data_IF_489605391053
#
_entry.id   IF_489605391053
#
_cell.length_a   1.000
_cell.length_b   1.000
_cell.length_c   1.000
_cell.angle_alpha   90.00
_cell.angle_beta   90.00
_cell.angle_gamma   90.00
#
_symmetry.space_group_name_H-M   'P 1'
#
loop_
_entity.id
_entity.type
_entity.pdbx_description
1 polymer ?
#
# COMPACT_ATOMS: atom_id res chain seq x y z
N UNK A 1 25.73 -18.83 -54.30
CA UNK A 1 25.31 -18.97 -53.03
C UNK A 1 24.38 -17.81 -52.54
N UNK A 2 22.92 -18.11 -52.34
CA UNK A 2 22.17 -18.29 -51.35
C UNK A 2 22.79 -17.71 -49.92
N UNK A 3 21.81 -16.75 -49.00
CA UNK A 3 20.62 -17.02 -48.58
C UNK A 3 19.85 -15.65 -48.45
N UNK A 4 18.17 -15.40 -48.43
CA UNK A 4 17.47 -14.89 -48.02
C UNK A 4 17.64 -14.85 -46.47
N UNK A 5 16.86 -13.87 -45.80
CA UNK A 5 15.84 -13.54 -45.07
C UNK A 5 16.02 -12.10 -44.40
N UNK A 6 15.43 -11.11 -45.10
CA UNK A 6 13.55 -10.97 -44.76
C UNK A 6 13.44 -9.96 -43.59
N UNK A 7 13.25 -8.91 -43.44
CA UNK A 7 12.31 -7.77 -42.83
C UNK A 7 11.92 -8.51 -41.66
N UNK A 8 12.17 -7.64 -40.43
CA UNK A 8 11.10 -7.80 -38.95
C UNK A 8 10.92 -6.25 -38.39
N UNK A 9 10.11 -5.48 -38.82
CA UNK A 9 9.65 -4.13 -38.31
C UNK A 9 9.13 -4.84 -37.00
N UNK A 10 9.53 -4.53 -35.63
CA UNK A 10 8.87 -4.77 -34.41
C UNK A 10 8.31 -3.19 -33.46
N UNK A 11 7.75 -2.65 -34.58
CA UNK A 11 7.21 -1.95 -33.66
C UNK A 11 6.63 -2.55 -31.93
N UNK A 12 6.98 -1.57 -31.26
CA UNK A 12 7.18 -2.15 -29.88
C UNK A 12 5.68 -1.04 -29.68
N UNK A 13 4.47 -1.34 -30.05
CA UNK A 13 3.11 -0.58 -29.98
C UNK A 13 3.12 -0.79 -28.08
N UNK A 14 3.82 -0.07 -26.96
CA UNK A 14 3.43 0.45 -25.62
C UNK A 14 1.90 1.04 -25.50
N UNK A 15 1.31 0.22 -24.99
CA UNK A 15 -0.13 0.22 -24.93
C UNK A 15 -0.41 1.12 -23.33
N UNK A 16 -1.04 2.80 -23.89
CA UNK A 16 -1.64 3.40 -22.71
C UNK A 16 -2.48 2.81 -22.07
N UNK A 17 -2.36 1.89 -20.89
CA UNK A 17 -3.38 2.14 -19.39
C UNK A 17 -3.52 2.85 -19.64
N UNK A 18 -4.10 3.67 -19.61
CA UNK A 18 -5.28 5.16 -19.03
C UNK A 18 -6.01 4.17 -17.37
N UNK A 19 -5.46 4.21 -16.35
CA UNK A 19 -6.57 4.22 -15.15
C UNK A 19 -7.42 5.13 -15.27
N UNK A 20 -8.62 5.06 -15.17
CA UNK A 20 -9.51 6.04 -15.09
C UNK A 20 -9.58 6.19 -13.25
N UNK A 21 -8.91 7.24 -12.69
CA UNK A 21 -9.42 7.52 -10.99
C UNK A 21 -11.06 7.83 -11.13
N UNK A 22 -11.60 6.73 -11.17
CA UNK A 22 -13.11 6.68 -10.60
C UNK A 22 -12.85 7.90 -9.28
N UNK A 23 -13.36 9.21 -9.24
CA UNK A 23 -13.78 9.57 -8.25
C UNK A 23 -14.70 9.54 -7.31
N UNK A 24 -14.35 9.22 -5.95
CA UNK A 24 -15.03 9.19 -4.38
C UNK A 24 -16.38 8.68 -4.57
N UNK A 25 -16.62 7.48 -4.30
CA UNK A 25 -18.08 6.73 -3.52
C UNK A 25 -17.50 7.00 -1.77
N UNK A 26 -18.56 8.24 -1.30
CA UNK A 26 -18.17 8.25 0.39
C UNK A 26 -19.22 7.04 0.70
N UNK A 27 -17.87 5.44 1.46
CA UNK A 27 -18.26 4.57 1.72
C UNK A 27 -18.36 5.16 3.56
N UNK A 28 -19.63 4.91 3.55
CA UNK A 28 -19.83 5.35 5.21
C UNK A 28 -20.09 3.96 5.91
N UNK A 29 -18.68 3.24 5.69
CA UNK A 29 -18.53 1.62 6.31
C UNK A 29 -17.94 1.75 7.71
N UNK A 30 -18.37 0.85 8.37
CA UNK A 30 -17.74 1.07 10.03
C UNK A 30 -16.44 -0.12 10.06
N UNK A 31 -16.16 -0.33 8.62
CA UNK A 31 -14.80 -1.19 8.50
C UNK A 31 -14.69 -1.26 7.15
N UNK A 32 -13.57 -1.83 6.48
CA UNK A 32 -12.84 -1.62 4.88
C UNK A 32 -12.85 -2.71 4.74
N UNK A 33 -13.45 -2.75 3.09
CA UNK A 33 -13.38 -3.96 2.30
C UNK A 33 -11.66 -4.30 1.96
N UNK A 34 -11.54 -5.48 1.35
CA UNK A 34 -10.59 -6.06 1.53
C UNK A 34 -9.55 -5.31 0.27
N UNK A 35 -10.37 -4.91 -0.90
CA UNK A 35 -9.95 -3.90 -1.86
C UNK A 35 -9.52 -2.37 -1.57
N UNK A 36 -9.75 -1.83 -0.61
CA UNK A 36 -9.36 -1.05 0.14
C UNK A 36 -7.47 -0.95 0.79
N UNK A 37 -7.59 -1.97 1.31
CA UNK A 37 -5.66 -2.21 1.60
C UNK A 37 -4.88 -1.87 0.96
N UNK A 38 -4.86 -0.65 -0.04
CA UNK A 38 -4.02 -0.23 -0.78
C UNK A 38 -3.43 1.26 -0.75
N UNK A 39 -1.62 1.13 -0.56
CA UNK A 39 -1.37 2.41 -0.18
C UNK A 39 -0.31 2.82 -1.62
N UNK A 40 -0.45 3.54 -2.42
CA UNK A 40 0.32 3.81 -3.81
C UNK A 40 0.16 3.26 -4.87
N UNK A 41 -0.74 2.53 -5.06
CA UNK A 41 -0.96 1.46 -6.15
C UNK A 41 -0.43 0.02 -5.80
N UNK A 42 0.41 0.06 -4.59
CA UNK A 42 0.38 -1.31 -4.01
C UNK A 42 -1.15 -2.16 -2.87
N UNK A 43 -1.37 -3.11 -3.89
CA UNK A 43 -2.30 -4.13 -3.22
C UNK A 43 -1.66 -4.52 -1.89
N UNK A 44 -2.56 -5.10 -1.08
CA UNK A 44 -2.12 -6.18 0.35
C UNK A 44 -1.96 -7.42 -0.69
N UNK A 45 -0.87 -8.28 -0.73
CA UNK A 45 -0.83 -9.59 -1.44
C UNK A 45 -0.01 -8.88 -2.54
N UNK A 46 0.90 -8.08 -3.16
CA UNK A 46 1.54 -7.90 -4.08
C UNK A 46 2.74 -8.33 -4.01
N UNK A 47 3.08 -9.17 -5.11
CA UNK A 47 4.65 -9.12 -5.08
C UNK A 47 5.76 -8.77 -4.81
N UNK A 48 6.78 -8.79 -4.02
CA UNK A 48 7.88 -7.89 -4.31
C UNK A 48 8.19 -7.39 -6.06
N UNK A 49 8.64 -8.31 -6.92
CA UNK A 49 8.55 -8.05 -8.31
C UNK A 49 7.70 -6.89 -8.84
N UNK A 50 6.66 -6.34 -8.62
CA UNK A 50 5.44 -5.98 -8.67
C UNK A 50 5.73 -4.52 -8.21
N UNK A 51 6.46 -4.28 -6.48
CA UNK A 51 6.33 -3.48 -6.06
C UNK A 51 7.65 -2.69 -6.66
N UNK A 52 8.75 -3.37 -7.02
CA UNK A 52 9.60 -2.34 -7.99
C UNK A 52 9.57 -2.21 -8.81
N UNK A 53 8.90 -2.49 -9.57
CA UNK A 53 7.85 -2.33 -10.89
C UNK A 53 7.50 -0.63 -10.94
N UNK A 54 7.11 -0.72 -10.21
CA UNK A 54 5.76 0.75 -9.40
C UNK A 54 7.41 1.78 -8.88
N UNK A 55 8.02 1.37 -8.13
CA UNK A 55 8.93 2.27 -7.44
C UNK A 55 10.28 2.16 -7.81
N UNK A 56 10.64 1.23 -8.39
CA UNK A 56 12.50 0.93 -8.89
C UNK A 56 12.85 0.11 -7.64
N UNK A 57 14.38 0.35 -7.83
CA UNK A 57 14.58 -0.53 -6.48
C UNK A 57 14.66 0.16 -5.14
N UNK A 58 14.41 -0.67 -4.06
CA UNK A 58 14.51 -0.22 -2.76
C UNK A 58 16.03 0.11 -2.38
N UNK A 59 16.00 1.75 -1.68
CA UNK A 59 17.05 2.17 -0.59
C UNK A 59 17.83 0.76 -0.13
N UNK A 60 16.80 0.56 0.78
CA UNK A 60 17.30 -0.42 1.46
C UNK A 60 16.63 -2.30 1.72
N UNK A 61 17.32 -3.13 1.98
CA UNK A 61 16.38 -4.76 1.60
C UNK A 61 17.07 -5.37 3.15
N UNK A 62 15.98 -5.56 4.23
CA UNK A 62 16.46 -6.33 4.92
C UNK A 62 15.70 -7.74 5.25
N UNK A 63 16.43 -8.51 5.38
CA UNK A 63 15.23 -10.00 5.26
C UNK A 63 15.65 -10.12 6.62
N UNK A 64 14.40 -10.79 7.04
CA UNK A 64 14.62 -12.10 8.32
C UNK A 64 13.98 -12.92 8.74
N UNK A 65 14.42 -13.94 8.91
CA UNK A 65 14.22 -15.62 9.27
C UNK A 65 13.35 -15.87 10.29
N UNK A 66 13.45 -14.99 11.40
CA UNK A 66 12.51 -14.74 12.54
C UNK A 66 11.65 -13.80 12.75
N UNK A 67 10.79 -13.61 12.82
CA UNK A 67 9.75 -12.03 13.11
C UNK A 67 9.07 -12.04 13.80
N UNK A 68 8.33 -11.84 15.20
CA UNK A 68 7.74 -11.74 16.29
C UNK A 68 6.18 -12.18 16.10
N UNK A 69 5.76 -11.35 14.48
CA UNK A 69 4.38 -11.24 14.12
C UNK A 69 4.41 -12.39 12.88
N UNK A 70 5.12 -12.35 12.02
CA UNK A 70 5.07 -12.92 10.89
C UNK A 70 5.95 -14.62 10.73
N UNK A 71 5.51 -15.44 10.34
CA UNK A 71 5.82 -16.68 9.84
C UNK A 71 6.34 -16.64 8.87
N UNK A 72 7.30 -17.71 8.61
CA UNK A 72 8.30 -17.50 7.22
C UNK A 72 9.13 -16.42 6.79
N UNK A 73 9.67 -16.56 5.62
CA UNK A 73 10.74 -15.38 5.17
C UNK A 73 10.00 -14.01 5.11
N UNK A 74 10.89 -13.45 6.26
CA UNK A 74 10.06 -11.76 6.40
C UNK A 74 11.20 -10.97 4.89
N UNK A 75 10.62 -10.31 5.02
CA UNK A 75 11.54 -8.97 3.77
C UNK A 75 10.89 -7.50 4.01
N UNK A 76 11.45 -6.73 4.16
CA UNK A 76 11.21 -5.24 4.28
C UNK A 76 12.21 -4.74 3.27
N UNK A 77 11.43 -3.84 2.34
CA UNK A 77 12.14 -3.04 1.60
C UNK A 77 11.29 -1.12 2.26
N UNK A 78 12.89 -0.77 1.78
CA UNK A 78 12.77 0.59 2.70
C UNK A 78 12.88 1.70 1.05
N UNK A 79 11.69 2.67 1.21
CA UNK A 79 12.06 3.42 -0.11
C UNK A 79 12.36 4.53 0.47
N UNK A 80 13.97 5.27 0.59
CA UNK A 80 14.04 6.15 1.27
C UNK A 80 13.49 6.53 3.03
N UNK A 81 13.24 7.17 3.48
CA UNK A 81 12.89 6.96 5.05
C UNK A 81 11.58 7.57 5.51
N UNK A 82 10.54 7.14 4.49
CA UNK A 82 9.21 7.29 4.74
C UNK A 82 8.10 6.26 4.24
N UNK A 83 8.74 5.26 3.15
CA UNK A 83 7.75 4.34 3.30
C UNK A 83 8.37 2.46 3.02
N UNK A 84 7.76 2.11 3.94
CA UNK A 84 8.23 0.44 4.05
C UNK A 84 7.23 -0.39 3.47
N UNK A 85 7.41 -1.26 2.83
CA UNK A 85 6.83 -2.66 2.33
C UNK A 85 7.54 -4.12 3.10
N UNK A 86 7.07 -4.58 3.74
CA UNK A 86 6.81 -5.64 4.94
C UNK A 86 6.63 -6.98 3.69
N UNK A 87 7.10 -7.80 3.33
CA UNK A 87 6.88 -9.12 2.44
C UNK A 87 6.92 -10.39 3.47
N UNK A 88 6.12 -11.26 3.44
CA UNK A 88 5.94 -12.39 4.08
C UNK A 88 5.72 -13.75 2.92
N UNK A 89 7.14 -14.43 2.36
CA UNK A 89 7.17 -15.16 1.40
C UNK A 89 6.34 -14.38 0.05
N UNK A 90 7.37 -13.32 -0.48
CA UNK A 90 7.33 -12.72 -1.45
C UNK A 90 6.35 -11.65 -1.34
N UNK A 91 5.28 -11.64 -0.87
CA UNK A 91 3.42 -11.03 -0.91
C UNK A 91 3.72 -10.27 0.16
N UNK A 92 3.29 -8.68 -0.43
CA UNK A 92 3.20 -7.76 0.78
C UNK A 92 2.48 -8.30 1.56
N UNK A 93 2.27 -7.76 2.73
CA UNK A 93 1.57 -8.01 4.12
C UNK A 93 1.55 -6.63 4.60
N UNK A 94 2.62 -5.74 4.96
CA UNK A 94 2.43 -4.88 5.60
C UNK A 94 3.38 -3.45 5.14
N UNK A 95 2.15 -2.47 4.79
CA UNK A 95 2.40 -1.34 4.48
C UNK A 95 2.71 -0.22 5.01
N UNK A 96 3.81 1.09 5.50
CA UNK A 96 3.75 1.92 6.47
C UNK A 96 4.49 3.05 5.69
N UNK A 97 3.64 4.15 6.31
CA UNK A 97 4.23 5.26 5.29
C UNK A 97 4.26 6.56 6.72
N UNK A 98 4.68 7.17 6.88
CA UNK A 98 5.88 8.18 7.79
C UNK A 98 5.91 9.07 7.59
N UNK A 99 6.15 9.47 6.72
CA UNK A 99 5.92 10.88 6.15
C UNK A 99 5.46 11.23 5.05
N UNK A 100 4.78 13.12 5.17
CA UNK A 100 4.23 13.53 3.57
C UNK A 100 5.47 12.92 2.34
N UNK A 101 5.39 12.34 1.98
CA UNK A 101 5.91 11.85 0.32
C UNK A 101 4.95 11.65 -0.99
N UNK A 102 2.93 12.05 -0.75
CA UNK A 102 2.83 11.80 -1.79
C UNK A 102 2.15 10.73 -2.06
N UNK A 103 2.36 9.56 -1.17
CA UNK A 103 1.77 8.61 -1.31
C UNK A 103 0.75 8.63 -0.61
N UNK A 104 -0.73 7.44 -0.77
CA UNK A 104 -1.92 8.10 -0.80
C UNK A 104 -2.15 6.68 -0.63
N UNK A 105 -3.50 6.27 0.05
CA UNK A 105 -4.27 5.38 0.27
C UNK A 105 -5.13 5.51 -0.65
N UNK A 106 -6.03 3.98 -1.33
CA UNK A 106 -7.39 4.48 -1.92
C UNK A 106 -8.25 5.24 -2.54
N UNK A 107 -8.71 5.61 -1.22
CA UNK A 107 -9.51 6.97 -0.46
C UNK A 107 -9.03 8.43 -0.76
N UNK A 108 -7.45 8.35 -1.12
CA UNK A 108 -6.98 9.53 -1.38
C UNK A 108 -6.49 9.89 0.06
N UNK A 109 -6.10 9.56 1.02
CA UNK A 109 -5.72 10.33 2.48
C UNK A 109 -4.28 9.87 2.50
N UNK A 110 -3.55 10.40 2.73
CA UNK A 110 -2.15 10.50 2.56
C UNK A 110 -1.64 11.19 4.76
N UNK A 111 -0.12 11.07 4.83
CA UNK A 111 0.68 11.70 5.60
C UNK A 111 0.30 13.41 5.92
N UNK A 112 -0.40 13.99 6.58
CA UNK A 112 -0.46 15.16 6.59
C UNK A 112 -2.51 15.64 6.31
N UNK A 113 -3.21 14.63 5.76
CA UNK A 113 -4.97 14.91 6.19
C UNK A 113 -5.26 15.07 6.98
N UNK A 114 -6.40 15.62 7.36
CA UNK A 114 -6.70 15.35 8.59
C UNK A 114 -7.71 14.54 9.44
N UNK A 115 -8.04 14.20 10.27
CA UNK A 115 -9.00 13.67 11.03
C UNK A 115 -9.64 13.49 10.21
N UNK A 116 -10.77 15.24 9.96
CA UNK A 116 -11.71 14.91 9.59
C UNK A 116 -11.81 14.37 8.10
N UNK A 117 -10.66 14.48 6.96
CA UNK A 117 -10.81 13.91 5.86
C UNK A 117 -10.85 12.71 6.23
N UNK A 118 -9.88 11.61 7.19
CA UNK A 118 -10.20 10.26 7.25
C UNK A 118 -11.39 9.60 7.48
N UNK A 119 -12.08 10.81 8.22
CA UNK A 119 -13.33 10.37 8.51
C UNK A 119 -14.58 10.47 7.57
N UNK A 120 -14.09 11.26 6.60
CA UNK A 120 -15.05 11.55 5.72
C UNK A 120 -15.13 10.27 4.07
N UNK A 121 -13.81 9.73 4.14
CA UNK A 121 -13.83 9.11 3.51
C UNK A 121 -13.94 7.39 3.81
N UNK A 122 -13.27 7.24 5.55
CA UNK A 122 -13.58 5.66 6.05
C UNK A 122 -14.69 5.90 7.10
N UNK A 123 -15.73 6.85 7.50
CA UNK A 123 -16.56 6.58 8.31
C UNK A 123 -15.69 6.92 9.76
N UNK A 124 -16.48 6.27 11.12
CA UNK A 124 -16.10 6.11 12.41
C UNK A 124 -15.15 4.77 12.17
N UNK A 125 -14.02 5.20 13.04
CA UNK A 125 -12.93 3.56 13.02
C UNK A 125 -13.48 2.78 13.52
N UNK A 126 -13.43 1.34 13.33
CA UNK A 126 -13.63 0.14 14.57
C UNK A 126 -12.92 0.51 16.19
N UNK A 127 -11.37 1.23 16.37
CA UNK A 127 -10.74 1.46 17.87
C UNK A 127 -10.55 2.29 17.53
N UNK A 128 -10.04 2.96 18.85
CA UNK A 128 -8.79 3.36 19.08
C UNK A 128 -8.45 3.42 20.16
N UNK A 129 -7.17 3.25 19.45
CA UNK A 129 -5.79 3.03 20.83
C UNK A 129 -4.49 4.62 21.21
N UNK A 130 -4.43 5.59 22.05
CA UNK A 130 -4.16 6.53 21.91
C UNK A 130 -4.35 7.37 20.91
N UNK A 131 -3.45 7.61 19.69
CA UNK A 131 -3.54 8.26 18.64
C UNK A 131 -4.04 7.32 17.55
N UNK A 132 -3.59 6.35 17.41
CA UNK A 132 -3.99 5.29 16.56
C UNK A 132 -5.84 5.03 16.16
N UNK A 133 -6.11 5.44 15.39
CA UNK A 133 -7.65 5.22 14.33
C UNK A 133 -7.52 3.84 13.63
N UNK A 134 -8.43 2.89 13.79
CA UNK A 134 -7.76 1.44 13.37
C UNK A 134 -9.71 1.12 12.54
N UNK A 135 -9.03 1.37 11.31
CA UNK A 135 -10.35 0.33 10.07
C UNK A 135 -9.93 -0.72 10.00
N UNK A 136 -10.59 -1.54 10.80
CA UNK A 136 -10.87 -3.34 10.69
C UNK A 136 -11.32 -3.95 8.88
N UNK A 137 -10.64 -4.69 8.68
CA UNK A 137 -11.18 -5.24 7.24
C UNK A 137 -12.58 -5.98 7.75
N UNK A 138 -13.48 -6.17 6.82
CA UNK A 138 -14.77 -6.55 6.92
C UNK A 138 -14.04 -8.22 7.28
N UNK A 139 -13.79 -9.16 6.19
CA UNK A 139 -13.75 -10.28 6.20
C UNK A 139 -12.61 -11.28 7.34
N UNK A 140 -11.61 -10.14 7.67
CA UNK A 140 -10.02 -10.78 8.43
C UNK A 140 -10.41 -9.45 9.49
N UNK A 141 -10.28 -9.76 10.64
CA UNK A 141 -10.15 -8.83 11.72
C UNK A 141 -8.47 -8.34 12.19
N UNK A 142 -7.99 -9.39 12.00
CA UNK A 142 -6.47 -8.88 11.51
C UNK A 142 -5.55 -8.19 10.66
N UNK A 143 -6.79 -7.81 9.82
CA UNK A 143 -6.33 -6.44 8.50
C UNK A 143 -7.30 -5.29 8.52
N UNK A 144 -6.58 -4.12 8.32
CA UNK A 144 -7.13 -2.92 8.16
C UNK A 144 -5.90 -1.85 7.97
N UNK A 145 -6.29 -0.62 8.40
CA UNK A 145 -5.43 0.71 7.84
C UNK A 145 -5.75 0.95 9.39
N UNK A 146 -4.72 1.66 9.87
CA UNK A 146 -4.51 2.48 10.77
C UNK A 146 -3.35 4.01 10.74
N UNK A 147 -4.37 4.34 11.30
CA UNK A 147 -3.90 5.87 10.62
C UNK A 147 -3.69 6.60 12.18
N UNK A 148 -2.23 7.11 12.61
CA UNK A 148 -1.85 7.81 13.29
C UNK A 148 -2.34 8.80 13.38
N UNK A 149 -2.12 9.71 14.25
CA UNK A 149 -3.23 10.79 14.21
C UNK A 149 -2.89 12.13 15.57
N UNK A 150 -1.63 12.73 15.21
CA UNK A 150 -1.05 13.61 15.82
C UNK A 150 -1.38 15.29 15.68
N UNK A 151 -1.87 16.20 16.63
CA UNK A 151 -2.73 17.43 16.03
C UNK A 151 -3.85 17.50 15.14
N UNK A 152 -4.58 16.69 14.93
CA UNK A 152 -5.64 16.41 14.15
C UNK A 152 -4.86 16.38 12.32
N UNK A 153 -3.41 15.45 12.43
CA UNK A 153 -3.25 15.52 11.16
C UNK A 153 -3.02 13.74 11.21
N UNK A 154 -3.09 13.29 10.40
CA UNK A 154 -2.65 12.02 9.75
C UNK A 154 -0.73 12.26 9.78
N UNK A 155 0.16 11.34 10.64
CA UNK A 155 1.35 11.45 11.10
C UNK A 155 2.13 9.93 10.37
N UNK A 156 1.07 9.22 10.66
CA UNK A 156 1.41 7.50 9.74
C UNK A 156 0.53 6.60 9.46
N UNK A 157 0.61 6.51 8.40
CA UNK A 157 -0.09 5.33 7.80
C UNK A 157 0.22 4.07 7.72
N UNK A 158 -0.43 2.59 8.45
CA UNK A 158 0.12 1.40 8.46
C UNK A 158 -1.74 0.69 7.58
N UNK A 159 -0.66 -0.24 6.78
CA UNK A 159 -2.50 -0.56 5.75
C UNK A 159 -1.97 -2.40 6.21
N UNK A 160 -2.31 -3.47 6.13
CA UNK A 160 -2.34 -4.29 6.03
C UNK A 160 -2.46 -5.42 7.48
N UNK A 161 -1.96 -6.36 7.78
CA UNK A 161 -1.87 -7.21 8.69
C UNK A 161 -1.28 -6.27 9.89
N UNK A 162 -1.87 -6.03 11.08
CA UNK A 162 -2.36 -5.37 12.33
C UNK A 162 -1.09 -6.07 13.50
N UNK A 163 -0.17 -5.21 14.05
CA UNK A 163 0.04 -5.32 15.14
C UNK A 163 -0.76 -5.22 16.69
#
# INVERSE_FOLDING_TARGET
MSKEMSNLKQVFASLAAGAVLTMGTTICAASVAPAALVAGGIEYGASADYVQQVYGAPSEIETKHHHELFSGAVTKYEYGDSFEVTFVDGLARHIEISRHNGIKTAAGIEVGSTLEEVKAAYGEPNKIHGDKYIYLCDDNSDLGIVFEVEHNKVDEIEIGYLD
#
